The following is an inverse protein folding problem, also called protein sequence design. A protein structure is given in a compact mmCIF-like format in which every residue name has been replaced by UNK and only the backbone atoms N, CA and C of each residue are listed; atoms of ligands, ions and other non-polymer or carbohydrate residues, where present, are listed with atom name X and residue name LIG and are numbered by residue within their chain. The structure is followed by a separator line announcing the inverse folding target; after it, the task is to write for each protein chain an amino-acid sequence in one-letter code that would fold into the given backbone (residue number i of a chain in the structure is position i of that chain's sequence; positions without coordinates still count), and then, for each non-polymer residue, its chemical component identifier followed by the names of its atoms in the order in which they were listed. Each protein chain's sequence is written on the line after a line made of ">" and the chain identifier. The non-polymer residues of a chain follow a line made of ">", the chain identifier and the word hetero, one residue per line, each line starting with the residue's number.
data_IF_963157823036
#
_entry.id   IF_963157823036
#
_cell.length_a   1.000
_cell.length_b   1.000
_cell.length_c   1.000
_cell.angle_alpha   90.00
_cell.angle_beta   90.00
_cell.angle_gamma   90.00
#
_symmetry.space_group_name_H-M   'P 1'
#
loop_
_entity.id
_entity.type
_entity.pdbx_description
1 polymer ?
#
# COMPACT_ATOMS: atom_id res chain seq x y z
N UNK A 1 10.84 10.69 -3.67
CA UNK A 1 10.14 11.11 -3.37
C UNK A 1 10.28 12.72 -4.22
N UNK A 2 8.60 13.19 -4.59
CA UNK A 2 8.53 13.92 -5.48
C UNK A 2 8.86 15.10 -4.63
N UNK A 3 9.69 16.45 -5.94
CA UNK A 3 10.31 17.57 -4.72
C UNK A 3 9.42 18.33 -4.17
N UNK A 4 9.41 18.77 -3.17
CA UNK A 4 8.42 19.74 -2.50
C UNK A 4 8.62 20.87 -3.32
N UNK A 5 9.33 21.88 -3.62
CA UNK A 5 9.43 22.88 -5.01
C UNK A 5 8.92 22.67 -6.06
N UNK A 6 8.51 21.83 -6.84
CA UNK A 6 7.43 21.49 -7.81
C UNK A 6 5.94 21.73 -7.51
N UNK A 7 5.77 21.37 -6.09
CA UNK A 7 4.18 21.23 -5.52
C UNK A 7 3.86 22.70 -4.70
N UNK A 8 4.92 23.17 -3.89
CA UNK A 8 5.01 24.62 -3.37
C UNK A 8 3.82 25.52 -4.02
N UNK A 9 4.16 25.81 -5.39
CA UNK A 9 3.79 27.14 -6.51
C UNK A 9 1.94 26.81 -6.82
N UNK A 10 1.55 25.51 -6.31
CA UNK A 10 0.65 24.90 -6.41
C UNK A 10 -0.47 24.96 -5.18
N UNK A 11 0.39 25.17 -4.01
CA UNK A 11 -0.39 24.30 -2.78
C UNK A 11 -0.62 23.29 -2.69
N UNK A 12 -0.05 22.07 -3.60
CA UNK A 12 -0.14 20.59 -3.11
C UNK A 12 0.66 20.16 -1.97
N UNK A 13 0.58 19.27 -1.50
CA UNK A 13 1.40 18.64 -0.75
C UNK A 13 0.83 16.94 -1.45
N UNK A 14 2.50 16.37 -1.07
CA UNK A 14 3.11 15.23 -1.73
C UNK A 14 2.85 14.22 -0.39
N UNK A 15 1.65 13.17 -0.70
CA UNK A 15 1.34 12.19 0.33
C UNK A 15 2.09 10.70 -0.08
N UNK A 16 3.03 10.38 0.76
CA UNK A 16 3.87 8.86 0.65
C UNK A 16 2.99 8.00 0.45
N UNK A 17 3.52 6.96 -0.86
CA UNK A 17 2.42 5.75 -1.08
C UNK A 17 2.25 4.97 0.59
N UNK A 18 2.66 4.81 1.36
CA UNK A 18 2.61 4.66 2.75
C UNK A 18 1.29 4.82 3.13
N UNK A 19 1.46 6.27 3.40
CA UNK A 19 0.41 7.51 3.85
C UNK A 19 -0.83 6.85 3.46
N UNK A 20 -1.10 7.02 2.02
CA UNK A 20 -1.60 7.01 1.40
C UNK A 20 -2.67 5.38 1.22
N UNK A 21 -2.06 4.10 1.48
CA UNK A 21 -2.83 3.08 1.83
C UNK A 21 -3.23 3.07 2.88
N UNK A 22 -2.70 3.91 4.41
CA UNK A 22 -2.79 3.32 5.61
C UNK A 22 -4.07 4.46 5.23
N UNK A 23 -4.71 5.67 5.19
CA UNK A 23 -5.58 6.62 4.74
C UNK A 23 -7.09 5.35 3.97
N UNK A 24 -6.07 5.17 3.25
CA UNK A 24 -7.28 3.77 2.65
C UNK A 24 -7.42 2.29 3.10
N UNK A 25 -7.01 2.27 4.02
CA UNK A 25 -6.93 1.46 4.96
C UNK A 25 -8.01 1.12 6.21
N UNK A 26 -7.84 3.14 7.00
CA UNK A 26 -9.01 3.43 7.49
C UNK A 26 -10.00 3.81 6.71
N UNK A 27 -10.61 4.12 6.13
CA UNK A 27 -11.73 3.79 5.33
C UNK A 27 -12.04 2.75 5.00
N UNK A 28 -11.52 1.71 4.25
CA UNK A 28 -11.73 0.29 4.55
C UNK A 28 -11.27 -0.85 4.56
N UNK A 29 -11.00 -1.46 5.44
CA UNK A 29 -9.89 -2.24 6.02
C UNK A 29 -10.10 -3.72 4.98
N UNK A 30 -11.35 -4.21 5.16
CA UNK A 30 -11.80 -5.34 4.24
C UNK A 30 -12.05 -5.02 2.99
N UNK A 31 -12.47 -4.17 2.46
CA UNK A 31 -12.20 -3.89 1.08
C UNK A 31 -10.19 -3.97 0.27
N UNK A 32 -9.76 -3.37 1.13
CA UNK A 32 -8.20 -3.51 1.05
C UNK A 32 -7.71 -4.84 1.07
N UNK A 33 -8.17 -5.35 2.43
CA UNK A 33 -7.78 -6.93 2.38
C UNK A 33 -8.49 -7.71 1.09
N UNK A 34 -9.51 -7.61 0.88
CA UNK A 34 -10.25 -8.34 -0.55
C UNK A 34 -9.21 -8.06 -2.12
N UNK A 35 -8.76 -6.65 -2.00
CA UNK A 35 -7.64 -6.26 -2.60
C UNK A 35 -6.24 -7.21 -3.27
N UNK A 36 -5.79 -6.90 -1.60
CA UNK A 36 -4.60 -7.84 -2.02
C UNK A 36 -4.53 -8.92 -1.81
N UNK A 37 -5.53 -9.95 -1.41
CA UNK A 37 -5.55 -11.32 -1.74
C UNK A 37 -5.80 -11.58 -3.30
N UNK A 38 -6.62 -10.62 -4.08
CA UNK A 38 -7.29 -10.66 -5.56
C UNK A 38 -6.00 -10.28 -6.40
N UNK A 39 -4.85 -9.66 -5.61
CA UNK A 39 -3.24 -9.02 -6.59
C UNK A 39 -2.74 -10.08 -6.45
N UNK A 40 -2.40 -10.79 -4.96
CA UNK A 40 -1.50 -12.64 -5.30
C UNK A 40 -2.15 -13.12 -6.07
N UNK A 41 -3.35 -13.32 -6.45
CA UNK A 41 -4.37 -14.39 -7.78
C UNK A 41 -4.04 -13.92 -8.85
N UNK A 42 -3.85 -12.84 -9.22
CA UNK A 42 -3.25 -12.31 -10.71
C UNK A 42 -2.21 -12.38 -10.82
N UNK A 43 -1.22 -12.60 -9.51
CA UNK A 43 0.27 -12.45 -10.09
C UNK A 43 0.59 -14.02 -10.29
N UNK A 44 0.69 -14.34 -11.68
CA UNK A 44 0.99 -15.73 -11.93
C UNK A 44 2.12 -16.32 -12.84
N UNK A 45 3.08 -15.05 -12.78
CA UNK A 45 4.39 -15.34 -13.81
C UNK A 45 5.55 -14.69 -12.46
N UNK A 46 5.89 -14.87 -11.90
CA UNK A 46 5.84 -16.56 -10.70
C UNK A 46 4.32 -16.19 -10.18
N UNK A 47 3.85 -17.49 -10.22
CA UNK A 47 2.41 -17.16 -8.78
C UNK A 47 3.06 -16.94 -7.66
N UNK A 48 2.54 -16.00 -7.17
CA UNK A 48 2.50 -15.62 -5.29
C UNK A 48 1.43 -15.69 -4.61
N UNK A 49 2.28 -15.86 -3.39
CA UNK A 49 0.95 -16.36 -2.49
C UNK A 49 0.70 -14.25 -1.72
N UNK A 50 -0.10 -14.58 -0.58
CA UNK A 50 -0.53 -13.34 -0.32
C UNK A 50 0.72 -12.69 0.39
N UNK A 51 1.40 -13.54 1.08
CA UNK A 51 2.28 -13.42 2.18
C UNK A 51 3.88 -12.66 1.61
N UNK A 52 3.75 -13.45 0.25
CA UNK A 52 5.20 -13.03 -0.95
C UNK A 52 4.55 -11.25 -1.38
N UNK A 53 3.47 -11.22 -1.76
CA UNK A 53 3.28 -9.83 -1.87
C UNK A 53 3.02 -8.89 -1.07
N UNK A 54 2.73 -9.00 0.33
CA UNK A 54 2.43 -8.38 1.60
C UNK A 54 4.21 -8.40 2.27
N UNK A 55 5.00 -9.39 2.07
CA UNK A 55 6.50 -8.70 1.94
C UNK A 55 7.31 -8.18 0.90
N UNK A 56 7.16 -8.32 0.28
CA UNK A 56 7.23 -7.55 -1.18
C UNK A 56 6.91 -6.21 -1.05
N UNK A 57 5.79 -5.62 -0.77
CA UNK A 57 4.98 -4.51 -0.37
C UNK A 57 5.60 -3.82 0.88
N UNK A 58 5.84 -4.19 1.56
CA UNK A 58 6.53 -3.75 2.73
C UNK A 58 8.29 -3.46 2.98
N UNK A 59 8.58 -3.74 1.92
CA UNK A 59 10.02 -2.76 1.53
C UNK A 59 9.36 -0.74 1.12
N UNK A 60 8.26 -0.75 0.67
CA UNK A 60 7.93 0.50 0.04
C UNK A 60 6.78 1.25 1.21
N UNK A 61 6.44 0.49 1.56
CA UNK A 61 4.93 0.49 2.55
C UNK A 61 5.26 0.25 4.13
N UNK A 62 6.31 0.03 4.90
CA UNK A 62 6.21 -0.46 6.03
C UNK A 62 4.97 -0.87 6.67
N UNK A 63 4.22 0.39 7.22
CA UNK A 63 2.98 0.83 8.11
C UNK A 63 2.45 0.08 7.94
N UNK A 64 2.21 0.45 6.70
CA UNK A 64 0.67 -0.54 6.15
C UNK A 64 0.86 -1.67 6.14
N UNK A 65 2.03 -2.45 6.03
CA UNK A 65 1.96 -3.53 5.92
C UNK A 65 1.90 -4.25 7.45
N UNK A 66 2.40 -3.37 8.22
CA UNK A 66 2.02 -3.85 10.07
C UNK A 66 0.78 -3.44 10.21
N UNK A 67 0.20 -2.72 9.88
CA UNK A 67 -1.25 -2.59 9.91
C UNK A 67 -2.13 -3.87 9.58
N UNK A 68 -1.69 -4.10 8.02
CA UNK A 68 -2.31 -5.15 7.88
C UNK A 68 -1.89 -6.72 8.49
N UNK A 69 -1.10 -6.61 9.01
CA UNK A 69 -0.86 -8.03 9.15
C UNK A 69 -1.13 -8.29 10.92
N UNK A 70 -1.84 -6.85 11.50
CA UNK A 70 -2.09 -6.70 12.79
C UNK A 70 -3.61 -7.57 13.24
N UNK A 71 -4.24 -7.95 11.40
CA UNK A 71 -5.60 -7.60 11.48
C UNK A 71 -6.03 -9.21 10.08
N UNK A 72 -4.57 -9.67 10.27
CA UNK A 72 -4.52 -10.98 9.85
C UNK A 72 -5.22 -12.21 11.11
#
# INVERSE_FOLDING_TARGET
>A
HFPASACSPYGIEAVTPDEFLLDLWSLDSREMLRILHKQAADLRNPPQTLDDVLTTLGQTVPQFIAQVRRQL
#
